data_IF_609349694878
#
_entry.id   IF_609349694878
#
_cell.length_a   1.000
_cell.length_b   1.000
_cell.length_c   1.000
_cell.angle_alpha   90.00
_cell.angle_beta   90.00
_cell.angle_gamma   90.00
#
_symmetry.space_group_name_H-M   'P 1'
#
loop_
_entity.id
_entity.type
_entity.pdbx_description
1 polymer ?
#
# COMPACT_ATOMS: atom_id res chain seq x y z
N UNK A 1 -2.81 7.69 26.92
CA UNK A 1 -3.70 7.01 27.45
C UNK A 1 -5.10 6.67 26.38
N UNK A 2 -4.98 5.13 26.01
CA UNK A 2 -5.99 4.87 25.18
C UNK A 2 -7.51 4.78 25.76
N UNK A 3 -8.22 5.84 25.20
CA UNK A 3 -9.47 5.72 26.20
C UNK A 3 -10.34 5.13 25.23
N UNK A 4 -10.42 3.57 24.71
CA UNK A 4 -11.84 3.42 24.15
C UNK A 4 -12.85 3.10 25.48
N UNK A 5 -14.32 4.16 25.03
CA UNK A 5 -14.99 4.45 26.13
C UNK A 5 -16.12 2.42 26.59
N UNK A 6 -15.39 1.90 25.52
CA UNK A 6 -16.61 0.50 25.03
C UNK A 6 -16.24 -0.63 26.20
N UNK A 7 -17.11 -0.41 27.24
CA UNK A 7 -16.84 -1.79 28.15
C UNK A 7 -17.13 -3.68 27.40
N UNK A 8 -17.07 -3.41 26.14
CA UNK A 8 -17.70 -4.82 25.61
C UNK A 8 -17.07 -4.61 24.27
N UNK A 9 -16.14 -5.63 23.67
CA UNK A 9 -15.77 -5.67 22.39
C UNK A 9 -17.06 -5.44 21.13
N UNK A 10 -16.22 -4.16 20.33
CA UNK A 10 -17.61 -3.17 19.45
C UNK A 10 -17.67 -3.86 18.52
N UNK A 11 -18.49 -3.74 17.69
CA UNK A 11 -18.61 -4.73 16.06
C UNK A 11 -17.25 -4.02 15.16
N UNK A 12 -17.57 -5.26 14.31
CA UNK A 12 -16.91 -5.64 13.43
C UNK A 12 -16.04 -4.77 12.31
N UNK A 13 -16.68 -3.53 12.15
CA UNK A 13 -16.56 -2.15 11.49
C UNK A 13 -16.31 -1.05 12.36
N UNK A 14 -16.20 -1.06 13.63
CA UNK A 14 -16.27 0.07 14.48
C UNK A 14 -14.41 -0.35 14.19
N UNK A 15 -13.72 1.12 14.72
CA UNK A 15 -12.53 1.65 15.15
C UNK A 15 -12.30 2.71 16.45
N UNK A 16 -11.51 2.56 17.54
CA UNK A 16 -11.80 3.04 18.66
C UNK A 16 -11.29 4.51 17.95
N UNK A 17 -11.63 5.40 18.53
CA UNK A 17 -10.83 6.47 18.38
C UNK A 17 -9.18 6.67 19.24
N UNK A 18 -8.58 6.74 19.04
CA UNK A 18 -7.11 7.40 19.75
C UNK A 18 -6.99 9.16 19.51
N UNK A 19 -7.29 9.48 20.83
CA UNK A 19 -7.19 10.93 21.52
C UNK A 19 -5.71 11.65 20.04
N UNK A 20 -4.59 11.04 20.32
CA UNK A 20 -3.62 11.47 19.16
C UNK A 20 -3.59 11.73 18.10
N UNK A 21 -5.06 11.09 17.44
CA UNK A 21 -5.31 10.84 16.06
C UNK A 21 -6.78 11.71 15.77
N UNK A 22 -7.28 12.21 16.46
CA UNK A 22 -8.64 12.49 16.69
C UNK A 22 -9.07 13.72 16.02
N UNK A 23 -8.29 14.70 15.49
CA UNK A 23 -7.85 15.49 14.54
C UNK A 23 -8.21 15.01 12.63
N UNK A 24 -7.79 13.49 12.44
CA UNK A 24 -7.47 13.36 11.19
C UNK A 24 -9.02 12.09 10.83
N UNK A 25 -8.79 12.91 9.47
CA UNK A 25 -9.70 11.89 8.97
C UNK A 25 -9.35 12.09 6.95
N UNK A 26 -10.16 11.56 5.96
CA UNK A 26 -9.65 11.22 4.52
C UNK A 26 -9.56 12.65 4.14
N UNK A 27 -10.32 13.67 4.62
CA UNK A 27 -10.42 15.12 4.47
C UNK A 27 -9.06 15.90 5.03
N UNK A 28 -8.76 15.23 6.49
CA UNK A 28 -7.27 16.09 6.61
C UNK A 28 -6.57 15.15 7.46
N UNK A 29 -6.09 14.65 6.05
CA UNK A 29 -4.90 13.60 6.19
C UNK A 29 -3.87 13.60 6.94
N UNK A 30 -2.86 13.03 7.72
CA UNK A 30 -2.25 13.47 8.71
C UNK A 30 -0.45 13.57 7.68
N UNK A 31 -0.19 14.42 8.04
CA UNK A 31 1.72 14.68 7.17
C UNK A 31 1.88 14.04 6.95
N UNK A 32 2.25 13.04 7.67
CA UNK A 32 3.26 11.60 8.18
C UNK A 32 3.21 10.87 7.00
N UNK A 33 1.58 11.20 6.44
CA UNK A 33 1.53 10.17 5.22
C UNK A 33 2.39 10.41 3.59
N UNK A 34 3.03 11.61 3.45
CA UNK A 34 3.50 12.67 2.64
C UNK A 34 5.08 12.30 2.25
N UNK A 35 5.29 11.79 3.36
CA UNK A 35 7.04 11.93 3.56
C UNK A 35 7.60 11.10 2.77
N UNK A 36 8.56 11.27 1.77
CA UNK A 36 8.67 10.30 1.24
C UNK A 36 9.83 9.22 1.57
N UNK A 37 10.57 9.30 2.11
CA UNK A 37 11.81 8.48 3.21
C UNK A 37 11.26 8.82 4.62
N UNK A 38 11.28 7.45 5.13
CA UNK A 38 11.28 7.30 6.33
C UNK A 38 12.27 8.17 7.60
N UNK A 39 11.80 8.51 8.83
CA UNK A 39 13.22 8.72 9.40
C UNK A 39 14.19 8.10 9.56
N UNK A 40 15.85 8.84 9.75
CA UNK A 40 16.98 8.08 9.62
C UNK A 40 17.02 6.97 11.06
N UNK A 41 16.78 7.89 12.06
CA UNK A 41 16.39 7.18 13.71
C UNK A 41 15.29 6.26 13.93
N UNK A 42 15.72 4.81 13.74
CA UNK A 42 14.58 3.77 14.50
C UNK A 42 14.69 3.69 15.43
N UNK A 43 13.17 3.55 16.60
CA UNK A 43 13.04 3.55 17.51
C UNK A 43 13.90 1.84 18.15
N UNK A 44 15.10 1.59 19.24
CA UNK A 44 15.53 0.30 19.35
C UNK A 44 14.73 0.07 20.55
N UNK A 45 13.77 0.83 21.08
CA UNK A 45 13.03 0.49 22.67
C UNK A 45 12.20 -0.89 22.36
N UNK A 46 12.50 -1.66 23.37
CA UNK A 46 11.21 -3.24 23.32
C UNK A 46 9.98 -2.55 23.05
N UNK A 47 9.69 -2.86 22.27
CA UNK A 47 7.72 -2.83 21.83
C UNK A 47 7.38 -3.64 23.69
N UNK A 48 6.29 -2.90 24.43
CA UNK A 48 5.81 -3.99 25.40
C UNK A 48 4.68 -4.84 25.33
N UNK A 49 4.11 -5.74 25.66
CA UNK A 49 3.21 -6.65 25.91
C UNK A 49 1.97 -4.93 26.47
N UNK A 50 0.59 -5.14 25.68
CA UNK A 50 -0.59 -4.96 25.69
C UNK A 50 -0.75 -4.80 27.21
N UNK A 51 -1.28 -4.18 28.85
CA UNK A 51 -1.33 -4.47 29.58
C UNK A 51 -2.96 -4.09 29.80
N UNK A 52 -3.98 -4.66 30.03
CA UNK A 52 -5.26 -3.85 31.08
C UNK A 52 -5.86 -4.63 31.76
N UNK A 53 -6.05 -3.71 32.65
CA UNK A 53 -6.39 -4.53 34.37
C UNK A 53 -5.41 -5.16 35.29
N UNK A 54 -4.06 -4.96 34.57
CA UNK A 54 -3.02 -6.14 35.35
C UNK A 54 -2.81 -7.25 34.38
N UNK A 55 -3.42 -7.22 33.69
CA UNK A 55 -3.09 -8.62 32.76
C UNK A 55 -2.73 -8.84 31.14
N UNK A 56 -1.84 -9.66 30.89
CA UNK A 56 -1.63 -9.18 29.21
C UNK A 56 -3.04 -9.32 28.55
N UNK A 57 -2.96 -9.15 27.02
CA UNK A 57 -4.23 -8.81 26.27
C UNK A 57 -3.85 -9.91 25.17
N UNK A 58 -4.82 -10.46 25.16
CA UNK A 58 -4.77 -11.90 24.21
C UNK A 58 -5.47 -11.47 22.58
N UNK A 59 -5.01 -11.59 21.85
CA UNK A 59 -5.41 -11.73 20.49
C UNK A 59 -6.49 -13.25 19.79
N UNK A 60 -6.88 -13.20 19.09
CA UNK A 60 -8.11 -14.39 18.59
C UNK A 60 -7.52 -15.66 18.46
N UNK A 61 -6.14 -15.82 18.35
CA UNK A 61 -5.52 -17.34 18.23
C UNK A 61 -4.46 -17.51 19.97
N UNK A 62 -5.10 -16.78 20.81
CA UNK A 62 -4.18 -16.67 22.64
C UNK A 62 -2.79 -16.40 22.46
N UNK A 63 -2.35 -15.49 21.19
CA UNK A 63 -1.06 -14.46 21.08
C UNK A 63 -1.06 -12.87 21.87
N UNK A 64 -0.17 -12.35 22.74
CA UNK A 64 0.18 -11.80 23.33
C UNK A 64 0.06 -10.47 22.48
N UNK A 65 -0.70 -9.70 22.64
CA UNK A 65 -0.98 -8.44 21.55
C UNK A 65 0.24 -7.03 22.06
N UNK A 66 0.78 -6.68 21.21
CA UNK A 66 1.95 -5.65 21.63
C UNK A 66 1.50 -4.50 21.55
N UNK A 67 1.85 -3.21 22.60
CA UNK A 67 1.38 -2.02 22.92
C UNK A 67 2.18 -0.99 21.97
N UNK A 68 1.41 -0.53 21.23
CA UNK A 68 1.64 0.25 19.82
C UNK A 68 0.58 1.63 20.64
N UNK A 69 1.23 2.62 21.12
CA UNK A 69 0.42 3.33 21.87
C UNK A 69 -0.40 4.48 21.26
N UNK A 70 -0.23 4.36 19.69
CA UNK A 70 -1.10 5.16 18.79
C UNK A 70 -2.18 4.48 18.05
N UNK A 71 -1.64 3.15 18.66
CA UNK A 71 -3.15 2.28 17.95
C UNK A 71 -4.74 2.59 18.42
N UNK A 72 -5.37 2.10 18.07
CA UNK A 72 -6.71 1.85 18.40
C UNK A 72 -6.37 0.68 19.21
N UNK A 73 -7.43 0.42 20.73
CA UNK A 73 -7.63 -1.09 21.09
C UNK A 73 -7.95 -1.70 20.51
N UNK A 74 -9.05 -1.35 19.29
CA UNK A 74 -10.15 -2.66 18.11
C UNK A 74 -10.36 -1.56 17.26
N UNK A 75 -9.74 -2.49 16.24
CA UNK A 75 -9.86 -1.92 14.93
C UNK A 75 -10.61 -2.59 13.93
N UNK A 76 -11.28 -2.22 12.98
CA UNK A 76 -12.41 -2.55 11.74
C UNK A 76 -11.32 -3.79 11.37
N UNK A 77 -12.31 -4.80 11.10
CA UNK A 77 -12.06 -5.63 9.82
C UNK A 77 -12.05 -4.82 8.59
N UNK A 78 -12.34 -3.98 8.19
CA UNK A 78 -12.29 -2.96 7.29
C UNK A 78 -12.02 -1.55 7.50
N UNK A 79 -10.43 -1.16 7.98
CA UNK A 79 -10.27 -0.14 8.00
C UNK A 79 -9.70 0.32 7.12
N UNK A 80 -9.92 1.80 7.52
CA UNK A 80 -9.66 3.22 6.14
C UNK A 80 -8.15 2.92 5.50
N UNK A 81 -7.67 2.69 4.32
CA UNK A 81 -6.58 2.55 3.35
C UNK A 81 -5.75 3.67 4.39
N UNK A 82 -5.99 4.97 4.40
CA UNK A 82 -4.98 5.62 4.60
C UNK A 82 -4.85 5.47 6.36
N UNK A 83 -5.42 4.87 7.70
CA UNK A 83 -5.26 4.80 8.85
C UNK A 83 -4.17 4.01 8.40
N UNK A 84 -4.28 2.52 8.11
CA UNK A 84 -3.37 1.23 7.81
C UNK A 84 -1.66 1.71 7.45
N UNK A 85 -1.99 2.85 6.27
CA UNK A 85 -1.03 3.44 5.72
C UNK A 85 0.44 4.68 6.86
N UNK A 86 -0.87 5.21 7.51
CA UNK A 86 -0.21 6.16 8.73
C UNK A 86 0.29 5.25 9.76
N UNK A 87 -0.76 4.55 10.64
CA UNK A 87 -0.05 3.38 11.97
C UNK A 87 1.39 2.84 11.23
N UNK A 88 0.99 2.20 10.13
CA UNK A 88 2.70 1.71 9.89
C UNK A 88 3.65 2.73 9.24
N UNK A 89 3.84 3.86 9.11
CA UNK A 89 4.38 4.97 8.96
C UNK A 89 4.87 5.73 10.75
N UNK A 90 4.04 5.68 11.59
CA UNK A 90 4.56 5.67 12.59
C UNK A 90 5.32 4.99 13.23
N UNK A 91 5.37 3.74 13.07
CA UNK A 91 6.18 2.98 13.64
C UNK A 91 6.50 1.53 12.29
N UNK A 92 7.86 1.30 11.84
CA UNK A 92 7.97 0.61 10.90
C UNK A 92 8.18 -1.02 11.31
N UNK A 93 8.06 -0.62 12.75
CA UNK A 93 7.78 -2.31 13.21
C UNK A 93 6.49 -3.11 13.26
N UNK A 94 5.66 -2.12 13.11
CA UNK A 94 3.88 -2.46 12.64
C UNK A 94 4.34 -3.61 11.73
N UNK A 95 3.32 -4.46 12.01
CA UNK A 95 3.11 -5.77 10.92
C UNK A 95 1.35 -5.83 11.23
N UNK A 96 1.04 -6.58 9.70
CA UNK A 96 -0.23 -6.83 9.59
C UNK A 96 -0.91 -7.47 11.01
N UNK A 97 0.34 -8.49 11.48
CA UNK A 97 -0.21 -9.03 12.52
C UNK A 97 -0.97 -8.52 13.80
N UNK A 98 -0.26 -7.43 14.22
CA UNK A 98 -0.75 -6.39 15.50
C UNK A 98 -2.06 -5.80 14.91
N UNK A 99 -2.61 -5.28 13.70
CA UNK A 99 -3.41 -4.91 13.31
C UNK A 99 -4.33 -5.99 13.29
N UNK A 100 -4.70 -7.08 12.72
CA UNK A 100 -5.65 -7.99 12.85
C UNK A 100 -5.66 -8.75 14.44
N UNK A 101 -4.84 -8.62 15.07
CA UNK A 101 -4.58 -8.87 16.79
C UNK A 101 -5.57 -8.04 17.48
N UNK A 102 -5.86 -7.05 16.90
CA UNK A 102 -7.12 -5.70 16.97
C UNK A 102 -8.44 -5.91 16.88
N UNK A 103 -8.65 -6.97 15.62
CA UNK A 103 -10.13 -7.07 15.27
C UNK A 103 -10.75 -7.82 15.92
N UNK A 104 -12.15 -8.08 16.51
CA UNK A 104 -13.18 -8.49 17.17
C UNK A 104 -13.88 -9.47 16.19
N UNK A 105 -12.84 -10.90 15.64
CA UNK A 105 -13.49 -11.25 14.74
C UNK A 105 -12.44 -12.57 14.71
N UNK A 106 -13.07 -13.57 14.55
CA UNK A 106 -12.78 -15.30 14.72
C UNK A 106 -11.75 -15.42 13.50
N UNK A 107 -10.71 -16.23 13.37
CA UNK A 107 -9.54 -16.00 12.37
C UNK A 107 -10.00 -16.48 11.14
N UNK A 108 -11.00 -17.27 10.79
CA UNK A 108 -11.62 -17.28 9.35
C UNK A 108 -12.53 -16.16 8.77
N UNK A 109 -12.66 -15.11 9.60
CA UNK A 109 -13.14 -13.54 9.07
C UNK A 109 -12.43 -12.53 8.94
N UNK A 110 -11.05 -12.39 9.66
CA UNK A 110 -9.95 -12.08 9.23
C UNK A 110 -9.35 -11.43 7.70
N UNK A 111 -9.27 -10.60 7.26
CA UNK A 111 -8.71 -10.16 5.97
C UNK A 111 -7.00 -10.32 5.99
N UNK A 112 -6.57 -11.12 4.85
CA UNK A 112 -5.10 -11.23 4.64
C UNK A 112 -4.63 -10.47 4.38
N UNK A 113 -3.30 -10.79 4.84
CA UNK A 113 -1.73 -9.54 4.91
C UNK A 113 -1.82 -8.83 3.09
N UNK A 114 -2.69 -9.51 1.93
CA UNK A 114 -2.24 -9.24 1.08
C UNK A 114 -3.57 -8.22 0.24
N UNK A 115 -4.76 -8.50 1.12
CA UNK A 115 -6.40 -7.69 1.01
C UNK A 115 -5.84 -6.77 1.50
N UNK A 116 -5.12 -6.18 2.80
CA UNK A 116 -4.90 -5.28 3.22
C UNK A 116 -3.34 -4.76 2.59
N UNK A 117 -2.81 -4.99 2.10
CA UNK A 117 -1.41 -4.17 1.47
C UNK A 117 -2.23 -3.90 0.24
N UNK A 118 -2.98 -4.44 -0.96
CA UNK A 118 -3.69 -4.38 -1.87
C UNK A 118 -4.91 -2.84 -1.55
N UNK A 119 -5.08 -3.03 -0.67
CA UNK A 119 -6.41 -1.79 0.01
C UNK A 119 -5.23 -0.85 0.15
N UNK A 120 -4.51 -0.78 0.94
CA UNK A 120 -3.40 0.55 1.16
C UNK A 120 -3.09 1.06 0.17
N UNK A 121 -2.29 -0.47 -1.13
CA UNK A 121 -2.04 0.35 -2.11
C UNK A 121 -3.10 1.19 -3.47
N UNK A 122 -3.95 0.83 -3.29
CA UNK A 122 -5.28 1.23 -4.25
C UNK A 122 -5.78 2.30 -3.46
N UNK A 123 -6.21 2.79 -2.44
CA UNK A 123 -7.44 3.70 -1.74
C UNK A 123 -6.37 4.33 -1.14
N UNK A 124 -4.90 4.55 -1.16
CA UNK A 124 -4.04 5.37 -0.70
C UNK A 124 -2.80 6.00 -0.84
N UNK A 125 -2.08 4.83 -1.03
CA UNK A 125 -1.03 5.32 -1.81
C UNK A 125 -0.64 5.98 -3.69
N UNK A 126 -1.39 4.47 -4.17
CA UNK A 126 -1.69 4.99 -6.09
C UNK A 126 -1.75 6.50 -5.64
N UNK A 127 -3.27 6.92 -5.24
CA UNK A 127 -3.63 8.49 -5.65
C UNK A 127 -3.00 9.52 -4.97
N UNK A 128 -2.62 9.36 -3.38
CA UNK A 128 -1.98 10.27 -2.90
C UNK A 128 0.17 10.37 -3.31
N UNK A 129 0.45 9.05 -3.96
CA UNK A 129 2.01 8.80 -4.61
C UNK A 129 2.81 8.61 -3.59
N UNK A 130 2.27 8.03 -2.88
CA UNK A 130 3.33 7.54 -1.70
C UNK A 130 4.21 6.73 -1.28
N UNK A 131 5.05 6.53 -1.04
CA UNK A 131 6.46 5.95 -1.88
C UNK A 131 6.47 4.62 -0.53
N UNK A 132 6.77 3.18 -0.68
CA UNK A 132 6.32 1.82 0.47
C UNK A 132 7.72 1.94 0.83
N UNK A 133 7.94 2.41 2.40
CA UNK A 133 8.58 2.63 3.38
C UNK A 133 8.89 1.32 3.89
N UNK A 134 8.46 0.33 3.18
CA UNK A 134 9.09 -1.60 3.72
C UNK A 134 9.55 -1.42 3.14
N UNK A 135 11.30 -1.58 2.98
CA UNK A 135 12.33 -2.53 2.29
C UNK A 135 11.83 -3.38 1.41
N UNK A 136 11.75 -3.56 -0.12
CA UNK A 136 11.42 -4.61 -1.05
C UNK A 136 12.76 -5.06 -1.35
N UNK A 137 12.63 -6.70 -1.39
CA UNK A 137 13.69 -7.33 -2.26
C UNK A 137 13.71 -6.97 -3.45
N UNK A 138 14.60 -6.73 -4.27
CA UNK A 138 15.15 -6.65 -5.72
C UNK A 138 14.66 -5.21 -6.18
N UNK A 139 15.05 -5.13 -7.54
CA UNK A 139 15.61 -3.51 -8.26
C UNK A 139 14.35 -2.79 -8.07
N UNK A 140 14.34 -1.46 -8.34
CA UNK A 140 13.08 -0.32 -8.37
C UNK A 140 12.64 -1.13 -8.85
N UNK A 141 11.32 -1.05 -8.87
CA UNK A 141 9.68 -1.53 -9.61
C UNK A 141 9.49 -0.45 -10.71
N UNK A 142 8.50 -0.86 -11.31
CA UNK A 142 7.71 0.61 -12.64
C UNK A 142 6.88 1.27 -11.78
N UNK A 143 6.13 1.12 -10.62
CA UNK A 143 5.44 1.58 -9.55
C UNK A 143 6.32 2.44 -8.87
N UNK A 144 7.34 2.50 -8.71
CA UNK A 144 8.47 3.48 -7.79
C UNK A 144 8.82 4.46 -8.92
N UNK A 145 8.89 4.20 -10.48
CA UNK A 145 8.71 5.45 -11.00
C UNK A 145 7.84 5.96 -11.61
N UNK A 146 6.82 4.96 -11.44
CA UNK A 146 5.84 6.07 -11.42
C UNK A 146 5.03 6.66 -10.37
N UNK A 147 5.60 6.89 -9.78
CA UNK A 147 5.73 7.66 -8.09
C UNK A 147 6.78 8.92 -8.13
N UNK A 148 7.85 8.82 -9.10
CA UNK A 148 8.96 9.63 -8.99
C UNK A 148 7.91 10.57 -10.09
N UNK A 149 7.53 10.39 -10.98
CA UNK A 149 7.03 11.35 -11.66
C UNK A 149 5.69 11.97 -11.28
N UNK A 150 5.02 11.20 -10.62
CA UNK A 150 4.07 11.58 -9.90
C UNK A 150 4.21 13.18 -8.86
N UNK A 151 5.57 13.19 -8.60
CA UNK A 151 6.36 14.67 -8.05
C UNK A 151 5.66 15.86 -8.51
N UNK A 152 6.33 15.72 -9.77
CA UNK A 152 6.46 16.66 -11.22
C UNK A 152 5.28 17.12 -11.31
N UNK A 153 3.82 16.00 -11.50
CA UNK A 153 2.62 16.21 -11.94
C UNK A 153 2.21 17.23 -12.53
N UNK A 154 1.79 18.74 -12.16
CA UNK A 154 1.22 19.46 -12.16
C UNK A 154 1.78 20.88 -12.79
N UNK A 155 3.33 20.14 -13.68
CA UNK A 155 4.24 21.15 -14.03
C UNK A 155 4.59 21.13 -15.59
N UNK A 156 4.35 21.99 -17.13
CA UNK A 156 3.96 21.75 -17.67
C UNK A 156 5.38 21.89 -18.75
N UNK A 157 6.37 21.84 -18.37
CA UNK A 157 7.14 21.96 -19.02
C UNK A 157 8.44 20.82 -18.24
N UNK A 158 8.96 20.33 -18.90
CA UNK A 158 10.64 19.33 -18.62
C UNK A 158 11.55 20.45 -17.68
N UNK A 159 11.65 21.58 -17.61
CA UNK A 159 12.83 22.20 -17.23
C UNK A 159 11.99 22.45 -15.65
N UNK A 160 10.31 22.58 -15.42
CA UNK A 160 10.02 22.93 -14.17
C UNK A 160 9.70 21.11 -13.45
N UNK A 161 9.34 20.21 -14.45
CA UNK A 161 9.62 18.78 -13.97
C UNK A 161 10.62 18.26 -13.08
N UNK A 162 11.83 18.23 -13.29
CA UNK A 162 13.42 18.04 -12.77
C UNK A 162 13.29 19.17 -11.81
N UNK A 163 13.06 20.26 -11.37
CA UNK A 163 13.02 21.44 -10.76
C UNK A 163 11.79 20.66 -9.61
N UNK A 164 10.60 20.69 -10.08
CA UNK A 164 9.60 19.97 -9.01
C UNK A 164 10.34 18.72 -8.36
N UNK A 165 10.31 17.62 -9.00
CA UNK A 165 11.00 16.51 -8.18
C UNK A 165 12.23 16.54 -7.56
N UNK A 166 12.85 17.56 -7.77
CA UNK A 166 14.68 17.63 -6.65
C UNK A 166 13.99 18.60 -5.42
N UNK A 167 13.11 19.53 -5.84
CA UNK A 167 12.64 20.47 -4.31
C UNK A 167 11.79 19.38 -3.58
N UNK A 168 10.43 18.30 -4.16
CA UNK A 168 9.70 17.30 -3.39
C UNK A 168 10.98 16.47 -2.90
N UNK A 169 11.81 16.14 -3.30
CA UNK A 169 13.10 14.61 -2.92
C UNK A 169 13.50 15.85 -1.73
N UNK A 170 14.32 17.07 -1.78
CA UNK A 170 15.01 17.72 -1.15
C UNK A 170 14.20 18.06 0.24
N UNK A 171 12.72 18.35 0.56
CA UNK A 171 11.91 18.68 1.14
C UNK A 171 11.07 17.25 1.91
N UNK A 172 11.78 15.87 1.52
CA UNK A 172 11.08 14.75 1.67
C UNK A 172 9.88 14.89 1.46
N UNK A 173 9.13 15.21 0.82
CA UNK A 173 7.24 15.13 0.33
C UNK A 173 6.89 14.78 -0.82
N UNK A 174 6.44 14.02 -0.95
CA UNK A 174 5.06 13.93 -1.93
C UNK A 174 4.00 14.97 -2.09
N UNK A 175 3.55 15.77 -1.03
CA UNK A 175 3.43 17.52 -1.12
C UNK A 175 3.85 18.28 -2.33
N UNK A 176 2.44 19.22 -2.86
CA UNK A 176 2.72 20.23 -3.96
C UNK A 176 3.70 21.22 -3.27
N UNK A 177 4.67 21.94 -3.78
CA UNK A 177 5.45 22.84 -3.23
C UNK A 177 4.75 24.24 -3.76
N UNK A 178 3.94 24.49 -2.90
CA UNK A 178 3.41 26.20 -3.07
C UNK A 178 4.94 27.14 -3.19
N UNK A 179 5.14 27.60 -3.92
CA UNK A 179 6.02 28.92 -4.41
C UNK A 179 5.68 30.62 -4.27
N UNK A 180 5.95 31.45 -3.50
CA UNK A 180 5.86 33.02 -3.16
C UNK A 180 5.74 33.64 -4.33
N UNK A 181 4.81 34.55 -5.62
CA UNK A 181 4.83 35.53 -6.32
C UNK A 181 5.66 36.10 -6.62
N UNK A 182 6.55 36.86 -5.32
CA UNK A 182 7.41 38.15 -5.84
C UNK A 182 9.01 37.13 -5.93
N UNK A 183 8.74 37.62 -7.47
CA UNK A 183 10.59 37.35 -8.12
C UNK A 183 11.76 38.76 -7.84
N UNK A 184 11.82 38.47 -6.16
CA UNK A 184 12.62 39.33 -6.06
C UNK A 184 13.88 39.37 -6.65
N UNK A 185 14.48 40.11 -7.40
CA UNK A 185 16.00 40.56 -7.98
C UNK A 185 16.30 39.13 -8.80
N UNK A 186 15.64 38.37 -9.57
CA UNK A 186 16.25 37.08 -10.11
C UNK A 186 16.63 36.18 -9.57
N UNK A 187 15.94 36.46 -8.32
CA UNK A 187 16.13 34.54 -7.35
C UNK A 187 15.49 34.05 -7.58
N UNK A 188 15.95 32.34 -7.64
CA UNK A 188 15.03 31.61 -7.48
C UNK A 188 13.54 31.81 -6.59
N UNK A 189 12.26 31.37 -6.80
CA UNK A 189 11.17 31.64 -6.08
C UNK A 189 10.98 30.47 -4.81
N UNK A 190 10.97 30.96 -3.34
CA UNK A 190 11.55 30.31 -2.46
C UNK A 190 10.01 29.53 -2.35
N UNK A 191 10.03 28.80 -1.65
CA UNK A 191 8.74 27.68 -1.07
C UNK A 191 7.65 28.54 -0.02
N UNK A 192 6.73 28.62 -0.30
CA UNK A 192 6.24 29.28 0.66
C UNK A 192 5.37 28.11 1.75
N UNK A 193 4.80 27.26 1.16
CA UNK A 193 4.25 26.11 2.15
C UNK A 193 3.90 24.64 1.30
N UNK A 194 3.86 23.89 1.90
CA UNK A 194 3.54 22.21 1.42
C UNK A 194 1.81 22.25 1.35
N UNK A 195 1.51 22.10 0.03
CA UNK A 195 -0.15 21.84 -0.20
C UNK A 195 -0.20 20.11 -0.10
N UNK A 196 -1.18 19.53 0.71
CA UNK A 196 -1.37 18.20 0.86
C UNK A 196 -2.16 17.69 -0.26
N UNK A 197 -2.14 16.53 -0.79
CA UNK A 197 -3.18 15.93 -1.47
C UNK A 197 -4.18 15.33 -0.80
N UNK A 198 -5.45 15.35 -1.57
CA UNK A 198 -6.31 14.91 -0.40
C UNK A 198 -7.20 13.62 -1.06
N UNK A 199 -8.22 12.72 -0.64
CA UNK A 199 -8.82 11.99 -1.17
C UNK A 199 -10.32 12.51 -1.51
N UNK A 200 -10.68 13.50 -1.24
CA UNK A 200 -12.36 14.04 -0.71
C UNK A 200 -12.38 15.43 -1.60
N UNK A 201 -11.37 15.97 -2.40
CA UNK A 201 -11.41 17.36 -3.05
C UNK A 201 -11.99 18.25 -2.31
N UNK A 202 -11.64 18.17 -1.42
CA UNK A 202 -11.82 19.69 -0.04
C UNK A 202 -10.63 20.81 -0.33
N UNK A 203 -10.47 21.93 0.20
CA UNK A 203 -9.21 22.54 -0.22
C UNK A 203 -8.31 22.43 0.87
N UNK A 204 -7.39 21.75 0.15
CA UNK A 204 -5.92 21.12 0.97
C UNK A 204 -5.40 21.86 1.72
N UNK A 205 -5.26 20.99 2.93
CA UNK A 205 -4.21 21.65 4.31
C UNK A 205 -2.88 22.01 3.63
N UNK A 206 -1.85 23.39 4.08
CA UNK A 206 -1.31 23.53 3.97
C UNK A 206 -0.08 24.00 4.99
N UNK A 207 0.60 23.25 4.96
CA UNK A 207 1.47 23.26 5.94
C UNK A 207 3.17 23.65 5.28
N UNK A 208 3.99 23.97 6.78
CA UNK A 208 5.12 25.04 6.50
C UNK A 208 5.95 23.63 5.55
N UNK A 209 6.80 24.66 5.00
CA UNK A 209 8.25 24.28 3.47
C UNK A 209 8.58 23.56 3.84
N UNK A 210 8.70 23.74 5.13
CA UNK A 210 9.95 22.95 6.19
C UNK A 210 9.81 21.59 7.46
N UNK A 211 8.71 20.99 6.92
CA UNK A 211 7.96 20.15 8.36
C UNK A 211 8.68 18.83 8.09
N UNK A 212 9.16 18.44 7.10
CA UNK A 212 9.82 16.93 6.77
C UNK A 212 11.58 17.75 7.04
N UNK A 213 11.82 18.54 7.76
CA UNK A 213 13.43 18.74 7.77
C UNK A 213 13.92 18.14 8.86
N UNK A 214 14.53 17.60 9.04
CA UNK A 214 15.23 16.96 10.48
C UNK A 214 16.23 18.00 10.55
N UNK A 215 16.46 18.50 11.76
CA UNK A 215 17.49 19.84 12.02
C UNK A 215 17.62 21.16 10.88
N UNK A 216 16.38 21.31 10.43
CA UNK A 216 16.32 22.38 9.20
C UNK A 216 17.56 22.00 7.90
N UNK A 217 17.81 20.63 7.82
CA UNK A 217 18.80 20.50 6.45
C UNK A 217 18.09 19.68 5.67
N UNK A 218 18.72 20.10 4.52
CA UNK A 218 17.73 19.01 3.37
C UNK A 218 17.62 17.93 3.70
N UNK A 219 16.72 17.19 2.69
CA UNK A 219 17.04 15.82 3.01
C UNK A 219 18.10 15.16 1.55
N UNK A 220 18.80 14.30 2.16
CA UNK A 220 19.57 13.22 1.10
C UNK A 220 18.37 12.24 1.12
N UNK A 221 18.54 11.95 -0.16
CA UNK A 221 17.25 10.56 -0.27
C UNK A 221 17.58 9.51 -0.23
N UNK A 222 17.16 8.60 0.10
CA UNK A 222 17.52 7.18 0.89
C UNK A 222 18.04 6.25 -0.44
N UNK A 223 19.18 5.14 -0.24
CA UNK A 223 19.47 5.01 -1.57
C UNK A 223 18.67 4.05 -2.90
N UNK A 224 17.72 3.70 -1.98
CA UNK A 224 16.35 3.18 -2.74
C UNK A 224 15.78 4.45 -3.33
N UNK A 225 15.32 5.80 -3.10
CA UNK A 225 14.71 6.72 -3.63
C UNK A 225 15.83 7.25 -4.81
N UNK A 226 17.23 7.57 -4.20
CA UNK A 226 17.92 7.52 -5.33
C UNK A 226 18.44 6.83 -6.83
N UNK A 227 18.11 5.33 -6.30
CA UNK A 227 18.13 4.27 -7.64
C UNK A 227 17.26 4.55 -8.52
N UNK A 228 15.72 5.36 -7.99
CA UNK A 228 14.68 5.46 -8.28
C UNK A 228 14.69 6.57 -9.32
N UNK A 229 15.38 7.81 -8.64
CA UNK A 229 15.26 8.58 -9.65
C UNK A 229 16.17 8.53 -10.53
N UNK A 230 17.60 7.92 -10.46
CA UNK A 230 18.55 7.76 -11.60
C UNK A 230 18.01 7.29 -12.74
N UNK A 231 17.00 5.73 -12.31
CA UNK A 231 16.24 5.27 -13.43
C UNK A 231 15.25 5.91 -14.14
N UNK A 232 14.80 6.29 -13.34
CA UNK A 232 13.70 7.02 -14.07
C UNK A 232 14.57 8.39 -15.08
N UNK A 233 15.80 9.44 -14.55
CA UNK A 233 16.56 9.93 -15.90
C UNK A 233 17.06 8.94 -17.07
N UNK A 234 17.16 7.46 -16.49
CA UNK A 234 17.73 7.14 -17.49
C UNK A 234 16.78 6.42 -18.64
N UNK A 235 15.46 6.42 -18.49
CA UNK A 235 14.53 6.04 -19.01
C UNK A 235 13.86 7.21 -19.77
N UNK A 236 13.87 8.25 -19.26
CA UNK A 236 13.84 9.87 -20.19
C UNK A 236 14.81 10.21 -20.97
N UNK A 237 16.30 9.61 -20.88
CA UNK A 237 17.34 9.86 -21.74
C UNK A 237 16.94 9.18 -23.01
N UNK A 238 16.24 7.54 -22.37
CA UNK A 238 16.08 6.52 -23.34
C UNK A 238 14.89 7.22 -24.51
N UNK A 239 13.72 7.52 -23.61
CA UNK A 239 12.54 8.31 -24.80
C UNK A 239 13.47 9.23 -25.26
N UNK A 240 14.10 10.30 -24.89
CA UNK A 240 14.60 11.90 -25.85
C UNK A 240 15.28 11.07 -27.14
N UNK A 241 16.24 10.03 -27.01
CA UNK A 241 16.85 9.20 -27.72
C UNK A 241 16.37 8.05 -29.22
N UNK A 242 15.11 8.09 -28.90
CA UNK A 242 13.75 7.13 -29.38
C UNK A 242 13.08 7.81 -30.14
N UNK A 243 12.28 6.86 -30.80
CA UNK A 243 11.00 7.42 -31.75
C UNK A 243 9.59 7.19 -30.38
N UNK A 244 9.13 6.87 -29.20
CA UNK A 244 8.64 6.89 -28.08
C UNK A 244 8.06 8.19 -27.51
N UNK A 245 6.85 8.17 -26.87
CA UNK A 245 6.70 8.96 -26.36
C UNK A 245 6.60 8.98 -24.74
N UNK A 246 6.67 7.90 -24.22
CA UNK A 246 6.39 7.60 -22.93
C UNK A 246 7.53 6.48 -22.68
N UNK A 247 8.26 6.51 -21.61
CA UNK A 247 9.02 5.09 -21.32
C UNK A 247 8.26 3.72 -21.16
N UNK A 248 7.15 4.10 -20.78
CA UNK A 248 6.71 2.58 -20.84
C UNK A 248 6.10 2.23 -22.22
N UNK A 249 6.37 3.15 -23.12
CA UNK A 249 6.72 2.68 -25.13
C UNK A 249 7.86 1.42 -24.99
N UNK A 250 9.17 2.17 -24.34
CA UNK A 250 10.18 1.35 -25.05
C UNK A 250 10.22 -0.33 -24.88
N UNK A 251 11.01 -0.66 -25.75
CA UNK A 251 11.18 -2.16 -25.99
C UNK A 251 12.10 -2.53 -24.83
N UNK A 252 11.74 -4.21 -25.00
CA UNK A 252 11.84 -4.69 -23.34
C UNK A 252 13.41 -4.58 -22.97
N UNK A 253 14.65 -4.65 -24.08
CA UNK A 253 15.78 -4.61 -23.97
C UNK A 253 16.29 -3.57 -23.61
N UNK A 254 15.56 -2.15 -23.39
CA UNK A 254 16.07 -0.72 -22.86
C UNK A 254 15.21 -0.70 -21.51
N UNK A 255 14.16 -1.70 -20.85
CA UNK A 255 13.87 -1.45 -19.89
C UNK A 255 14.28 -2.57 -18.72
N UNK A 256 14.55 -2.37 -17.69
CA UNK A 256 15.03 -3.11 -16.27
C UNK A 256 14.68 -4.65 -16.50
N UNK A 257 15.81 -5.27 -16.05
CA UNK A 257 15.47 -6.91 -16.99
C UNK A 257 14.55 -7.34 -15.71
N UNK A 258 14.71 -6.86 -14.65
CA UNK A 258 13.60 -7.39 -13.40
C UNK A 258 12.25 -7.13 -13.42
N UNK A 259 11.96 -6.17 -14.20
CA UNK A 259 10.51 -5.83 -15.17
C UNK A 259 10.22 -6.92 -15.93
N UNK A 260 11.24 -7.41 -16.61
CA UNK A 260 10.98 -8.60 -17.72
C UNK A 260 10.91 -9.79 -17.08
N UNK A 261 9.55 -10.55 -16.37
CA UNK A 261 9.40 -11.91 -15.98
C UNK A 261 8.77 -12.30 -16.99
N UNK A 262 9.97 -13.05 -17.58
CA UNK A 262 9.39 -14.14 -18.23
C UNK A 262 8.94 -15.19 -17.29
N UNK A 263 7.46 -15.49 -17.67
CA UNK A 263 6.94 -16.12 -16.73
C UNK A 263 7.55 -17.85 -16.73
N UNK A 264 7.84 -18.13 -15.74
CA UNK A 264 8.71 -19.41 -15.45
C UNK A 264 8.38 -20.10 -15.54
N UNK A 265 7.83 -21.01 -16.91
CA UNK A 265 7.52 -21.94 -17.37
C UNK A 265 7.81 -23.31 -18.46
N UNK A 266 8.98 -22.81 -18.62
CA UNK A 266 10.07 -23.71 -19.70
C UNK A 266 11.01 -24.94 -18.86
N UNK A 267 9.82 -25.42 -17.90
CA UNK A 267 10.14 -26.77 -17.48
C UNK A 267 9.51 -28.03 -17.67
N UNK A 268 8.78 -27.70 -18.75
CA UNK A 268 7.91 -29.26 -19.24
C UNK A 268 7.89 -29.53 -20.73
N UNK A 269 7.56 -30.65 -21.53
CA UNK A 269 7.84 -30.73 -23.09
C UNK A 269 9.37 -30.02 -23.74
N UNK A 270 10.46 -30.49 -24.25
CA UNK A 270 10.08 -32.31 -25.36
C UNK A 270 11.70 -32.57 -24.94
N UNK A 271 12.32 -33.80 -25.34
CA UNK A 271 11.70 -34.73 -26.08
C UNK A 271 12.26 -36.04 -25.70
N UNK A 272 11.47 -37.18 -26.18
CA UNK A 272 11.61 -38.27 -25.84
C UNK A 272 13.26 -39.26 -26.84
N UNK A 273 13.51 -40.33 -26.09
CA UNK A 273 13.83 -41.17 -26.95
C UNK A 273 13.75 -42.67 -26.66
N UNK A 274 13.95 -43.64 -27.70
CA UNK A 274 12.93 -45.14 -27.32
C UNK A 274 14.45 -46.12 -26.75
N UNK A 275 13.46 -47.20 -26.78
CA UNK A 275 13.64 -48.68 -26.80
C UNK A 275 14.09 -48.94 -24.81
N UNK A 276 13.15 -50.81 -24.54
CA UNK A 276 12.77 -50.80 -23.25
C UNK A 276 12.24 -52.04 -23.37
N UNK A 277 11.36 -52.88 -24.37
CA UNK A 277 10.44 -53.79 -24.10
C UNK A 277 10.79 -54.53 -22.49
N UNK A 278 9.92 -54.44 -21.61
CA UNK A 278 9.48 -55.72 -21.24
C UNK A 278 8.16 -55.68 -20.46
N UNK A 279 7.43 -56.98 -20.46
CA UNK A 279 5.78 -57.30 -20.67
C UNK A 279 5.76 -58.56 -19.63
N UNK A 280 5.00 -58.37 -18.30
CA UNK A 280 4.46 -59.28 -17.77
C UNK A 280 3.13 -58.65 -16.48
N UNK A 281 2.25 -58.39 -17.18
CA UNK A 281 0.97 -59.79 -16.88
C UNK A 281 0.83 -59.56 -15.52
N UNK A 282 -0.53 -59.17 -15.17
CA UNK A 282 -1.57 -59.58 -13.92
C UNK A 282 -1.69 -60.57 -13.53
N UNK A 283 -2.31 -60.85 -12.53
CA UNK A 283 -4.03 -60.92 -12.59
C UNK A 283 -4.44 -60.52 -11.16
N UNK A 284 -5.61 -60.12 -11.11
CA UNK A 284 -6.89 -60.05 -10.15
C UNK A 284 -7.14 -60.97 -10.64
N UNK A 285 -8.29 -61.81 -10.03
CA UNK A 285 -9.23 -61.06 -8.71
C UNK A 285 -10.21 -61.72 -7.42
N UNK A 286 -10.76 -60.93 -6.97
CA UNK A 286 -11.97 -60.88 -6.32
C UNK A 286 -12.39 -60.08 -5.19
N UNK A 287 -13.67 -59.53 -5.79
CA UNK A 287 -15.11 -59.97 -4.75
C UNK A 287 -15.26 -60.06 -3.46
N UNK A 288 -16.46 -59.21 -3.00
CA UNK A 288 -17.63 -58.39 -3.01
C UNK A 288 -18.05 -57.64 -1.62
N UNK A 289 -19.69 -57.95 -1.73
CA UNK A 289 -20.58 -57.25 -2.83
C UNK A 289 -21.55 -56.14 -1.79
N UNK A 290 -22.42 -55.45 -2.31
CA UNK A 290 -23.12 -55.23 -1.33
C UNK A 290 -23.92 -53.65 -1.66
N UNK A 291 -25.11 -54.23 -2.21
CA UNK A 291 -25.89 -52.59 -3.28
C UNK A 291 -26.93 -51.96 -1.88
N UNK A 292 -27.79 -51.25 -2.42
CA UNK A 292 -29.07 -50.53 -2.07
C UNK A 292 -28.85 -49.26 -0.59
N UNK A 293 -30.30 -48.26 -0.91
CA UNK A 293 -30.65 -47.68 -1.70
C UNK A 293 -30.96 -46.52 -1.22
N UNK A 294 -31.06 -45.80 -2.36
CA UNK A 294 -31.97 -44.04 -2.44
C UNK A 294 -33.18 -44.21 -3.54
N UNK A 295 -34.50 -43.87 -2.81
CA UNK A 295 -34.72 -42.38 -3.09
C UNK A 295 -35.45 -41.39 -2.49
N UNK A 296 -35.19 -39.79 -2.76
CA UNK A 296 -36.34 -39.01 -3.07
C UNK A 296 -35.53 -37.58 -3.06
N UNK A 297 -36.04 -37.22 -4.65
CA UNK A 297 -36.03 -35.62 -4.97
C UNK A 297 -37.16 -35.71 -6.19
N UNK A 298 -37.33 -34.23 -7.07
CA UNK A 298 -37.28 -32.96 -6.18
C UNK A 298 -38.96 -32.80 -6.41
N UNK A 299 -38.90 -31.48 -6.77
CA UNK A 299 -38.66 -30.57 -7.71
C UNK A 299 -38.40 -29.26 -7.48
N UNK A 300 -37.72 -28.43 -8.09
CA UNK A 300 -37.32 -26.85 -8.15
C UNK A 300 -38.26 -26.48 -9.39
N UNK A 301 -38.55 -24.94 -9.18
CA UNK A 301 -38.33 -24.03 -10.17
C UNK A 301 -38.26 -22.83 -10.23
N UNK A 302 -37.07 -22.31 -10.33
CA UNK A 302 -36.78 -20.36 -11.02
C UNK A 302 -37.90 -20.03 -12.08
N UNK A 303 -37.50 -19.03 -12.52
CA UNK A 303 -37.33 -17.31 -12.16
C UNK A 303 -38.42 -16.37 -12.28
N UNK A 304 -38.54 -15.08 -11.63
CA UNK A 304 -39.42 -13.78 -12.57
C UNK A 304 -38.59 -12.34 -12.07
N UNK A 305 -38.56 -11.69 -13.18
CA UNK A 305 -38.10 -10.35 -13.03
C UNK A 305 -39.20 -9.67 -13.33
N UNK A 306 -39.30 -8.28 -12.84
CA UNK A 306 -40.21 -7.25 -12.77
C UNK A 306 -38.97 -5.85 -13.21
N UNK A 307 -39.07 -4.95 -14.19
CA UNK A 307 -38.74 -3.43 -14.23
C UNK A 307 -39.25 -2.64 -13.29
N UNK A 308 -38.89 -1.73 -12.89
CA UNK A 308 -39.66 -0.01 -12.76
C UNK A 308 -38.70 1.08 -12.96
N UNK A 309 -38.97 1.83 -13.22
CA UNK A 309 -37.85 3.22 -13.38
C UNK A 309 -38.92 4.16 -12.96
N UNK A 310 -37.72 5.07 -12.28
CA UNK A 310 -38.02 6.45 -11.94
C UNK A 310 -37.03 7.17 -11.16
N UNK A 311 -36.59 7.93 -12.60
CA UNK A 311 -36.50 9.82 -12.31
C UNK A 311 -36.68 10.77 -11.20
N UNK A 312 -35.79 11.65 -11.63
CA UNK A 312 -35.47 12.96 -10.89
C UNK A 312 -36.39 13.75 -11.18
N UNK A 313 -36.69 14.73 -9.98
CA UNK A 313 -36.81 15.82 -10.26
C UNK A 313 -36.33 17.06 -10.55
N UNK A 314 -36.59 18.07 -10.68
CA UNK A 314 -34.92 19.23 -11.00
C UNK A 314 -34.81 20.16 -9.33
#
# INVERSE_FOLDING_TARGET
>A
MIVCPDPFPPDTNHTCQNAANQGYSAENLPPLLFQLDPPIERSTTVIPNLVENGQEVLDYDGGVIHDFPFLPRYISTRPSAWQLEFWMRLDLRLTYRDIKARMTVGKNLLPSDNSLNMRREREARAPLGLSCWTTRRGGVTRTEIERVEKLSQDQASLCFHFRAINTQVSLNTTMDVEYSDEPANGRLSVPKCLRARNLAGIPAACYPWDTFLMNKRLHVPSARLAEALALHEQLLEAVANSNFSDWRELPGDQLPLSWNRKRGNDRRTKVSGPSGIFRQVAPNPTEGTGEEANPDLPPQPVPGASFLRTRCPQ
#
